data_IF_708832113122
#
_entry.id   IF_708832113122
#
_cell.length_a   1.000
_cell.length_b   1.000
_cell.length_c   1.000
_cell.angle_alpha   90.00
_cell.angle_beta   90.00
_cell.angle_gamma   90.00
#
_symmetry.space_group_name_H-M   'P 1'
#
loop_
_entity.id
_entity.type
_entity.pdbx_description
1 polymer ?
#
# COMPACT_ATOMS: atom_id res chain seq x y z
N UNK A 1 -45.86 53.20 21.78
CA UNK A 1 -45.24 53.72 20.32
C UNK A 1 -44.67 55.05 21.28
N UNK A 2 -43.33 55.49 20.88
CA UNK A 2 -42.53 56.88 21.60
C UNK A 2 -40.99 56.51 20.43
N UNK A 3 -41.17 57.96 20.20
CA UNK A 3 -40.59 58.40 19.28
C UNK A 3 -39.16 58.44 19.43
N UNK A 4 -37.99 58.30 18.26
CA UNK A 4 -36.64 58.65 18.97
C UNK A 4 -36.13 59.89 18.73
N UNK A 5 -35.22 60.13 19.74
CA UNK A 5 -34.21 61.52 18.67
C UNK A 5 -33.11 60.98 19.65
N UNK A 6 -31.97 61.36 18.65
CA UNK A 6 -30.51 61.38 18.45
C UNK A 6 -30.16 62.32 19.41
N UNK A 7 -28.86 62.11 19.76
CA UNK A 7 -27.51 62.93 19.67
C UNK A 7 -26.37 63.52 21.39
N UNK A 8 -25.35 63.62 20.75
CA UNK A 8 -24.01 64.22 21.47
C UNK A 8 -23.83 64.03 22.84
N UNK A 9 -22.49 63.51 22.88
CA UNK A 9 -21.51 64.86 22.88
C UNK A 9 -19.72 63.89 23.14
N UNK A 10 -19.07 64.48 22.50
CA UNK A 10 -17.52 63.95 22.52
C UNK A 10 -16.59 64.27 23.29
N UNK A 11 -15.59 63.73 23.54
CA UNK A 11 -14.38 63.88 24.17
C UNK A 11 -13.91 64.41 25.57
N UNK A 12 -12.73 63.18 26.02
CA UNK A 12 -11.68 63.99 26.56
C UNK A 12 -10.95 62.88 26.98
N UNK A 13 -9.54 62.99 26.88
CA UNK A 13 -8.40 62.07 27.74
C UNK A 13 -7.88 60.68 26.76
N UNK A 14 -6.42 61.24 26.38
CA UNK A 14 -5.49 60.28 26.24
C UNK A 14 -4.68 60.21 27.23
N UNK A 15 -4.15 58.94 27.74
CA UNK A 15 -2.65 58.56 28.03
C UNK A 15 -2.64 56.99 27.16
N UNK A 16 -1.31 57.29 26.79
CA UNK A 16 -0.85 56.15 26.45
C UNK A 16 0.23 54.75 27.64
N UNK A 17 -0.20 53.87 28.13
CA UNK A 17 1.23 53.34 27.97
C UNK A 17 0.99 52.04 27.40
N UNK A 18 1.94 50.78 26.91
CA UNK A 18 1.79 49.90 26.48
C UNK A 18 2.59 49.05 27.15
N UNK A 19 2.27 47.61 27.28
CA UNK A 19 3.37 46.54 27.37
C UNK A 19 2.59 45.07 27.31
N UNK A 20 3.20 44.39 26.55
CA UNK A 20 2.55 42.66 26.49
C UNK A 20 1.31 41.81 26.47
N UNK A 21 0.98 41.74 25.44
CA UNK A 21 0.14 40.80 24.94
C UNK A 21 0.85 39.53 24.62
N UNK A 22 0.41 38.82 25.74
CA UNK A 22 0.93 37.28 25.72
C UNK A 22 0.20 37.39 24.61
N UNK A 23 0.66 36.96 23.32
CA UNK A 23 -0.41 35.70 22.33
C UNK A 23 0.39 34.73 22.79
N UNK A 24 -1.07 34.03 23.05
CA UNK A 24 -1.63 32.94 23.06
C UNK A 24 -1.30 32.57 21.69
N UNK A 25 -0.42 31.98 21.25
CA UNK A 25 0.61 31.37 19.85
C UNK A 25 -0.67 29.71 19.82
N UNK A 26 -2.08 29.94 19.65
CA UNK A 26 -2.34 28.78 19.03
C UNK A 26 -0.84 28.22 18.03
N UNK A 27 -0.44 26.96 18.50
CA UNK A 27 -0.02 26.52 17.71
C UNK A 27 -0.96 25.48 16.74
N UNK A 28 -0.46 25.81 15.34
CA UNK A 28 -1.45 25.33 14.41
C UNK A 28 -0.63 23.85 14.70
N UNK A 29 -1.97 22.92 15.09
CA UNK A 29 -1.91 21.78 15.11
C UNK A 29 -1.44 20.74 14.06
N UNK A 30 -0.65 20.27 13.98
CA UNK A 30 0.31 19.56 12.64
C UNK A 30 -0.69 18.86 11.75
N UNK A 31 -1.01 18.96 10.27
CA UNK A 31 -2.70 18.17 10.14
C UNK A 31 -2.18 17.03 10.55
N UNK A 32 -3.14 16.17 10.99
CA UNK A 32 -3.17 14.76 11.86
C UNK A 32 -2.76 13.88 10.71
N UNK A 33 -1.25 13.67 11.22
CA UNK A 33 -0.81 12.32 10.11
C UNK A 33 -1.40 11.40 10.43
N UNK A 34 -2.23 11.48 9.50
CA UNK A 34 -2.91 9.66 9.10
C UNK A 34 -1.66 8.70 9.24
N UNK A 35 -1.38 8.08 10.36
CA UNK A 35 -0.16 7.81 10.84
C UNK A 35 -0.61 6.18 9.77
N UNK A 36 0.13 6.30 8.61
CA UNK A 36 -0.02 5.12 7.94
C UNK A 36 0.60 3.89 9.14
N UNK A 37 -0.29 3.12 9.23
CA UNK A 37 0.14 1.77 9.85
C UNK A 37 1.73 1.57 9.36
N UNK A 38 2.54 1.44 10.01
CA UNK A 38 3.71 0.79 9.44
C UNK A 38 4.09 -0.60 9.09
N UNK A 39 2.31 -1.31 8.65
CA UNK A 39 2.61 -2.52 7.99
C UNK A 39 2.28 -2.24 6.32
N UNK A 40 1.28 -1.16 6.10
CA UNK A 40 1.05 -1.15 4.94
C UNK A 40 2.07 -1.26 3.83
N UNK A 41 2.36 -1.76 3.03
CA UNK A 41 3.51 -2.15 2.46
C UNK A 41 4.14 -1.53 1.12
N UNK A 42 4.72 -0.40 0.88
CA UNK A 42 4.52 0.81 0.20
C UNK A 42 4.96 0.15 -1.34
N UNK A 43 4.09 0.60 -2.39
CA UNK A 43 3.91 -0.33 -3.12
C UNK A 43 4.99 0.02 -4.13
N UNK A 44 5.76 0.88 -3.96
CA UNK A 44 6.61 2.07 -4.54
C UNK A 44 8.04 0.91 -4.26
N UNK A 45 8.03 0.10 -2.31
CA UNK A 45 9.06 -0.82 -2.40
C UNK A 45 9.08 -1.55 -2.96
N UNK A 46 7.90 -2.37 -3.43
CA UNK A 46 7.97 -3.62 -3.71
C UNK A 46 8.14 -3.58 -5.62
N UNK A 47 8.54 -2.72 -6.13
CA UNK A 47 8.64 -2.53 -7.49
C UNK A 47 9.05 -0.85 -7.79
N UNK A 48 10.10 -0.42 -7.95
CA UNK A 48 10.30 0.66 -8.61
C UNK A 48 9.33 1.05 -9.50
N UNK A 49 9.03 2.21 -10.19
CA UNK A 49 8.44 2.78 -11.49
C UNK A 49 9.25 2.49 -12.35
N UNK A 50 10.72 2.26 -12.26
CA UNK A 50 11.17 1.57 -13.78
C UNK A 50 10.74 0.40 -13.83
N UNK A 51 10.71 -0.83 -12.67
CA UNK A 51 10.19 -1.95 -13.01
C UNK A 51 9.25 -2.39 -13.42
N UNK A 52 8.31 -1.49 -12.60
CA UNK A 52 7.00 -1.79 -13.23
C UNK A 52 6.75 -1.10 -14.71
N UNK A 53 7.00 -0.53 -15.61
CA UNK A 53 6.88 0.08 -16.56
C UNK A 53 7.66 -1.25 -17.22
N UNK A 54 8.56 -1.81 -17.33
CA UNK A 54 9.48 -2.99 -17.78
C UNK A 54 8.76 -3.93 -17.68
N UNK A 55 7.49 -4.08 -16.70
CA UNK A 55 6.79 -5.05 -17.07
C UNK A 55 5.36 -4.77 -18.12
N UNK A 56 4.88 -4.05 -17.46
CA UNK A 56 3.88 -3.35 -17.95
C UNK A 56 3.55 -2.49 -18.80
N UNK A 57 4.44 -1.93 -19.54
CA UNK A 57 4.99 -1.31 -20.93
C UNK A 57 5.13 0.30 -20.35
N UNK A 58 5.26 1.24 -21.07
CA UNK A 58 5.60 2.73 -21.15
C UNK A 58 4.01 3.78 -20.97
N UNK A 59 2.77 3.00 -21.06
CA UNK A 59 1.72 3.51 -20.42
C UNK A 59 1.10 3.83 -19.49
N UNK A 60 2.12 2.73 -18.47
CA UNK A 60 2.11 2.54 -16.50
C UNK A 60 1.96 4.14 -15.80
N UNK A 61 1.32 4.20 -14.94
CA UNK A 61 0.98 5.89 -14.47
C UNK A 61 1.41 5.73 -12.70
N UNK A 62 1.63 4.19 -12.57
CA UNK A 62 1.59 4.15 -11.05
C UNK A 62 0.78 2.88 -10.33
N UNK A 63 0.83 2.57 -8.93
CA UNK A 63 -0.29 1.47 -8.77
C UNK A 63 -1.64 2.22 -8.20
N UNK A 64 -2.47 1.26 -8.69
CA UNK A 64 -4.09 1.68 -7.83
C UNK A 64 -4.07 1.15 -6.45
N UNK A 65 -3.27 1.66 -5.22
CA UNK A 65 -3.10 0.90 -4.20
C UNK A 65 -4.88 1.35 -3.30
N UNK A 66 -5.01 0.10 -2.91
CA UNK A 66 -6.28 -0.31 -2.10
C UNK A 66 -5.52 -1.14 -0.90
N UNK A 67 -6.78 -0.15 0.10
CA UNK A 67 -6.85 -1.29 1.42
C UNK A 67 -8.18 -1.49 1.77
N UNK A 68 -8.38 -3.33 1.35
CA UNK A 68 -9.71 -3.57 1.40
C UNK A 68 -9.87 -4.46 2.90
N UNK A 69 -8.94 -3.95 3.63
CA UNK A 69 -9.62 -4.59 4.35
C UNK A 69 -7.91 -4.05 5.95
N UNK A 70 -8.32 -3.85 7.29
CA UNK A 70 -7.09 -3.30 7.91
C UNK A 70 -5.91 -4.50 7.66
N UNK A 71 -4.45 -3.58 7.04
CA UNK A 71 -3.33 -4.45 7.33
C UNK A 71 -3.51 -5.44 5.80
N UNK A 72 -4.10 -4.93 4.98
CA UNK A 72 -3.74 -5.64 3.50
C UNK A 72 -3.70 -4.31 2.77
N UNK A 73 -2.38 -4.65 2.02
CA UNK A 73 -2.05 -3.66 0.71
C UNK A 73 -2.10 -4.59 -0.02
N UNK A 74 -3.50 -3.80 -1.40
CA UNK A 74 -3.51 -4.00 -2.99
C UNK A 74 -2.72 -3.25 -3.31
N UNK A 75 -1.90 -3.70 -4.62
CA UNK A 75 -1.16 -2.72 -5.39
C UNK A 75 -1.41 -3.52 -6.82
N UNK A 76 -2.49 -2.57 -7.63
CA UNK A 76 -2.63 -3.28 -8.82
C UNK A 76 -2.07 -2.35 -10.11
N UNK A 77 -1.67 -3.04 -10.50
CA UNK A 77 -0.37 -2.36 -12.08
C UNK A 77 -1.30 -2.92 -13.42
N UNK A 78 -1.54 -1.32 -14.18
CA UNK A 78 -2.76 -1.29 -14.71
C UNK A 78 -1.93 -0.63 -16.39
N UNK A 79 -1.28 -2.16 -17.65
CA UNK A 79 -1.05 -1.07 -18.54
C UNK A 79 -2.17 -1.38 -19.89
N UNK A 80 -1.95 -0.56 -20.90
CA UNK A 80 -2.57 -1.13 -22.21
C UNK A 80 -2.76 -2.51 -22.65
N UNK A 81 -1.78 -2.88 -22.16
CA UNK A 81 -1.87 -4.27 -22.76
C UNK A 81 -1.34 -5.52 -21.52
N UNK A 82 -1.19 -5.22 -20.65
CA UNK A 82 -1.30 -6.03 -19.54
C UNK A 82 -0.87 -5.92 -17.81
N UNK A 83 -2.10 -6.25 -16.95
CA UNK A 83 -2.42 -5.83 -15.94
C UNK A 83 -1.64 -6.86 -14.51
N UNK A 84 -1.10 -6.89 -13.66
CA UNK A 84 -0.60 -7.43 -12.37
C UNK A 84 -1.01 -6.89 -11.51
N UNK A 85 -1.93 -7.87 -10.82
CA UNK A 85 -2.58 -7.74 -8.97
C UNK A 85 -1.64 -8.39 -8.16
N UNK A 86 -0.61 -7.26 -7.39
CA UNK A 86 -0.24 -7.69 -5.78
C UNK A 86 -1.12 -8.21 -4.87
N UNK A 87 -1.38 -8.36 -4.04
CA UNK A 87 -1.65 -8.58 -2.55
C UNK A 87 -1.00 -9.54 -1.72
N UNK A 88 -0.60 -8.24 -1.24
CA UNK A 88 0.22 -8.46 0.14
C UNK A 88 -0.32 -8.77 1.75
N UNK A 89 -0.80 -9.57 2.31
CA UNK A 89 -1.05 -9.86 3.57
C UNK A 89 -0.42 -9.53 5.07
N UNK A 90 -0.26 -8.84 5.62
CA UNK A 90 0.86 -8.74 6.94
C UNK A 90 0.34 -9.31 8.26
N UNK A 91 1.18 -9.92 8.82
CA UNK A 91 0.87 -10.72 10.04
C UNK A 91 -0.07 -10.52 10.65
N UNK A 92 -0.23 -9.15 11.22
CA UNK A 92 -1.05 -8.68 11.66
C UNK A 92 -2.81 -8.65 10.87
N UNK A 93 -3.08 -8.74 9.25
CA UNK A 93 -3.72 -9.27 8.76
C UNK A 93 -4.53 -10.69 8.80
N UNK A 94 -3.22 -11.32 8.58
CA UNK A 94 -3.56 -12.91 8.63
C UNK A 94 -3.82 -13.34 9.83
N UNK A 95 -3.70 -12.75 11.38
CA UNK A 95 -3.49 -12.83 12.54
C UNK A 95 -5.05 -12.67 12.63
N UNK A 96 -5.55 -11.55 12.48
CA UNK A 96 -7.23 -11.05 12.29
C UNK A 96 -8.06 -12.01 11.50
N UNK A 97 -7.52 -12.66 10.45
CA UNK A 97 -8.42 -13.80 10.03
C UNK A 97 -8.05 -15.04 10.78
N UNK A 98 -7.36 -15.21 11.54
CA UNK A 98 -6.89 -16.39 12.36
C UNK A 98 -6.12 -17.68 11.60
N UNK A 99 -5.09 -16.98 10.31
CA UNK A 99 -4.12 -17.84 9.49
C UNK A 99 -2.95 -17.24 9.83
N UNK A 100 -2.50 -17.81 9.31
CA UNK A 100 -0.34 -17.86 9.74
C UNK A 100 0.13 -17.58 8.10
N UNK A 101 1.37 -17.12 8.06
CA UNK A 101 1.59 -17.09 6.80
C UNK A 101 2.18 -18.35 6.18
N UNK A 102 2.56 -19.35 6.86
CA UNK A 102 2.64 -20.83 6.20
C UNK A 102 1.72 -21.66 6.02
N UNK A 103 0.41 -21.07 6.63
CA UNK A 103 -0.68 -21.83 6.24
C UNK A 103 -1.37 -21.02 4.95
N UNK A 104 -1.50 -19.74 5.17
CA UNK A 104 -1.50 -18.69 3.38
C UNK A 104 -0.99 -19.04 2.26
N UNK A 105 0.14 -19.17 2.80
CA UNK A 105 0.99 -19.39 1.65
C UNK A 105 0.99 -21.09 0.94
N UNK A 106 0.71 -21.82 1.75
CA UNK A 106 -0.09 -23.03 1.42
C UNK A 106 -0.77 -23.65 0.69
N UNK A 107 -2.36 -22.52 1.54
CA UNK A 107 -3.74 -22.67 1.13
C UNK A 107 -3.66 -22.19 -0.58
N UNK A 108 -3.25 -20.89 -0.70
CA UNK A 108 -3.08 -20.30 -1.74
C UNK A 108 -2.44 -20.94 -3.25
N UNK A 109 -1.38 -21.61 -3.00
CA UNK A 109 -0.72 -22.45 -3.63
C UNK A 109 -1.58 -23.27 -3.92
N UNK A 110 -2.01 -24.16 -3.37
CA UNK A 110 -2.90 -25.15 -3.08
C UNK A 110 -4.23 -25.45 -3.72
N UNK A 111 -5.26 -24.16 -3.96
CA UNK A 111 -5.86 -23.51 -3.90
C UNK A 111 -6.34 -23.84 -5.55
N UNK A 112 -5.22 -23.42 -6.28
CA UNK A 112 -4.52 -23.51 -7.70
C UNK A 112 -4.39 -24.77 -8.46
N UNK A 113 -3.94 -25.61 -7.22
CA UNK A 113 -2.95 -26.68 -7.96
C UNK A 113 -3.83 -27.85 -8.38
N UNK A 114 -3.89 -28.86 -9.64
CA UNK A 114 -4.33 -29.47 -9.82
C UNK A 114 -3.88 -30.43 -10.37
N UNK A 115 -4.14 -31.75 -11.22
CA UNK A 115 -3.83 -32.71 -11.62
C UNK A 115 -2.89 -33.00 -12.34
N UNK A 116 -2.21 -31.38 -13.12
CA UNK A 116 -1.02 -31.12 -14.19
C UNK A 116 -0.91 -29.85 -13.80
N UNK A 117 -1.53 -28.80 -13.17
CA UNK A 117 -0.61 -28.09 -12.62
C UNK A 117 0.08 -28.22 -11.11
N UNK A 118 1.50 -28.06 -10.77
CA UNK A 118 1.66 -28.64 -9.65
C UNK A 118 2.99 -27.18 -9.23
N UNK A 119 2.98 -26.70 -7.90
CA UNK A 119 3.94 -26.01 -7.55
C UNK A 119 4.89 -26.02 -8.17
N UNK A 120 6.03 -25.07 -8.26
CA UNK A 120 7.37 -25.27 -8.47
C UNK A 120 7.85 -24.11 -7.06
N UNK A 121 9.01 -24.76 -6.60
CA UNK A 121 9.42 -24.35 -5.28
C UNK A 121 10.65 -22.97 -6.27
N UNK A 122 10.94 -21.93 -5.89
CA UNK A 122 11.88 -20.80 -6.40
C UNK A 122 13.13 -20.82 -6.04
N UNK A 123 14.20 -21.41 -6.41
CA UNK A 123 15.77 -21.33 -5.95
C UNK A 123 16.45 -20.21 -5.45
N UNK A 124 16.88 -19.96 -4.41
CA UNK A 124 17.89 -19.20 -4.60
C UNK A 124 17.43 -17.53 -3.81
N UNK A 125 16.52 -17.46 -3.65
CA UNK A 125 15.19 -16.59 -3.00
C UNK A 125 15.67 -15.92 -1.22
N UNK A 126 16.09 -17.04 -0.67
CA UNK A 126 16.25 -16.96 1.12
C UNK A 126 15.07 -17.06 1.77
N UNK A 127 13.87 -16.86 0.93
CA UNK A 127 12.75 -17.34 2.02
C UNK A 127 11.56 -17.97 0.49
N UNK A 128 11.09 -18.80 1.46
CA UNK A 128 9.72 -19.49 0.98
C UNK A 128 9.19 -18.82 -0.27
N UNK A 129 9.41 -18.77 -1.80
CA UNK A 129 8.71 -18.98 -2.26
C UNK A 129 8.60 -19.90 -3.94
N UNK A 130 7.54 -19.69 -4.12
CA UNK A 130 6.48 -20.49 -5.47
C UNK A 130 5.34 -20.26 -6.83
N UNK A 131 5.86 -21.03 -7.48
CA UNK A 131 4.63 -20.55 -8.65
C UNK A 131 4.09 -21.63 -8.98
N UNK A 132 2.94 -21.24 -9.36
CA UNK A 132 1.78 -22.53 -10.33
C UNK A 132 1.69 -21.66 -11.59
N UNK A 133 1.76 -22.39 -12.34
CA UNK A 133 1.07 -22.08 -14.04
C UNK A 133 -0.51 -22.72 -13.66
N UNK A 134 -0.56 -21.10 -14.42
CA UNK A 134 -2.25 -21.19 -14.48
C UNK A 134 -3.15 -21.65 -15.72
N UNK A 135 -2.32 -21.91 -16.55
CA UNK A 135 -2.45 -21.62 -18.15
C UNK A 135 -2.58 -20.50 -18.82
N UNK A 136 -2.67 -20.56 -20.07
CA UNK A 136 -2.89 -18.97 -20.97
C UNK A 136 -1.84 -18.20 -20.46
N UNK A 137 -0.60 -18.84 -20.78
CA UNK A 137 -0.31 -17.92 -20.48
C UNK A 137 0.28 -17.06 -18.70
N UNK A 138 -1.02 -17.24 -17.91
CA UNK A 138 -0.67 -16.82 -16.59
C UNK A 138 -0.06 -17.92 -15.81
N UNK A 139 0.59 -17.41 -14.70
CA UNK A 139 1.01 -17.80 -13.59
C UNK A 139 0.56 -17.12 -12.14
N UNK A 140 0.60 -18.38 -11.19
CA UNK A 140 0.62 -17.64 -9.61
C UNK A 140 1.99 -17.59 -9.23
N UNK A 141 2.68 -16.57 -8.85
CA UNK A 141 3.74 -16.41 -7.77
C UNK A 141 3.33 -15.86 -6.16
N UNK A 142 4.25 -16.37 -5.34
CA UNK A 142 4.39 -16.40 -3.98
C UNK A 142 4.76 -16.58 -3.67
N UNK A 143 5.13 -15.13 -2.73
CA UNK A 143 6.70 -15.20 -1.70
C UNK A 143 6.45 -15.03 -0.18
N UNK A 144 6.57 -15.84 0.66
CA UNK A 144 6.42 -16.01 2.25
C UNK A 144 7.43 -14.65 2.59
N UNK A 145 7.51 -13.48 3.29
CA UNK A 145 7.97 -12.63 4.05
C UNK A 145 7.70 -13.14 5.20
N UNK A 146 9.22 -12.67 6.29
CA UNK A 146 9.31 -12.50 7.64
C UNK A 146 8.45 -11.36 7.86
N UNK A 147 7.65 -10.71 7.63
CA UNK A 147 6.41 -10.07 7.70
C UNK A 147 4.97 -10.23 7.38
N UNK A 148 5.18 -11.40 6.45
CA UNK A 148 4.09 -11.78 5.15
C UNK A 148 3.86 -12.11 4.25
N UNK A 149 2.75 -12.66 3.82
CA UNK A 149 2.52 -13.13 2.32
C UNK A 149 2.49 -12.41 1.44
N UNK A 150 3.18 -12.32 0.25
CA UNK A 150 2.87 -11.56 -1.36
C UNK A 150 2.48 -12.74 -1.86
N UNK A 151 1.24 -12.43 -2.47
CA UNK A 151 0.43 -13.18 -4.04
C UNK A 151 0.31 -12.45 -5.31
N UNK A 152 0.80 -12.97 -6.50
CA UNK A 152 0.46 -12.31 -7.52
C UNK A 152 -0.21 -13.10 -8.49
N UNK A 153 -0.58 -12.73 -9.25
CA UNK A 153 -0.96 -13.35 -10.77
C UNK A 153 -0.10 -12.76 -11.67
N UNK A 154 0.48 -13.38 -12.38
CA UNK A 154 1.22 -13.09 -13.74
C UNK A 154 0.94 -12.82 -14.93
N UNK A 155 1.42 -12.43 -15.99
CA UNK A 155 0.79 -12.79 -17.44
C UNK A 155 1.97 -12.48 -18.26
N UNK A 156 2.58 -13.63 -19.36
CA UNK A 156 3.50 -13.95 -19.99
C UNK A 156 4.51 -13.37 -19.57
N UNK A 157 4.99 -13.28 -18.00
CA UNK A 157 6.07 -13.03 -17.70
C UNK A 157 7.19 -14.92 -17.78
N UNK A 158 8.10 -14.74 -18.32
CA UNK A 158 8.64 -15.58 -18.22
C UNK A 158 9.41 -16.38 -16.87
N UNK A 159 10.10 -17.07 -16.81
CA UNK A 159 10.72 -17.84 -15.74
C UNK A 159 11.92 -16.90 -14.77
N UNK A 160 12.88 -16.37 -16.06
CA UNK A 160 13.90 -15.77 -15.11
C UNK A 160 13.27 -14.43 -14.38
N UNK A 161 11.81 -13.90 -14.93
CA UNK A 161 11.56 -12.51 -14.98
C UNK A 161 10.52 -12.86 -13.42
N UNK A 162 10.22 -14.17 -13.90
CA UNK A 162 9.71 -14.72 -12.17
C UNK A 162 10.04 -14.38 -10.75
N UNK A 163 11.51 -15.00 -11.24
CA UNK A 163 12.63 -14.92 -9.99
C UNK A 163 13.49 -13.72 -9.93
N UNK A 164 13.64 -12.87 -10.60
CA UNK A 164 13.93 -11.60 -10.36
C UNK A 164 13.22 -11.13 -9.58
N UNK A 165 11.82 -11.34 -10.26
CA UNK A 165 10.15 -10.13 -9.32
C UNK A 165 9.99 -10.47 -8.12
N UNK A 166 10.52 -12.03 -7.63
CA UNK A 166 10.51 -13.15 -6.15
C UNK A 166 11.38 -12.61 -5.24
N UNK A 167 12.39 -12.44 -6.24
CA UNK A 167 13.94 -12.02 -5.29
C UNK A 167 13.78 -10.52 -4.79
N UNK A 168 13.23 -9.88 -5.29
CA UNK A 168 12.88 -7.96 -5.20
C UNK A 168 11.75 -8.12 -4.35
N UNK A 169 10.48 -8.41 -3.96
CA UNK A 169 9.69 -8.87 -3.19
C UNK A 169 9.89 -9.62 -1.43
N UNK A 170 10.97 -10.56 -2.22
CA UNK A 170 11.41 -11.24 -0.56
C UNK A 170 12.06 -10.45 0.48
N UNK A 171 12.33 -8.92 0.13
CA UNK A 171 12.93 -7.86 0.95
C UNK A 171 11.87 -6.80 1.42
N UNK A 172 12.04 -7.09 2.95
CA UNK A 172 11.03 -5.72 3.52
C UNK A 172 10.54 -5.00 2.89
#
# INVERSE_FOLDING_TARGET
MMRLRLAAVMAAGALLAAASTAHALLAPEPPGGGGQDPTAVRCDAVLTQAEAVAIVGDSYQGPAVDEPSPGFTRCEWQGSDSNFGFTFASLKSLSADGTTADKTFDIDLRAVEDGTKKRELLPGIGVNAATVDLGGDAALLEVQRADGVARMIVYKIDRDRMLALAKAIATP
#
